data_IF_839490493770
#
_entry.id   IF_839490493770
#
_cell.length_a   1.000
_cell.length_b   1.000
_cell.length_c   1.000
_cell.angle_alpha   90.00
_cell.angle_beta   90.00
_cell.angle_gamma   90.00
#
_symmetry.space_group_name_H-M   'P 1'
#
loop_
_entity.id
_entity.type
_entity.pdbx_description
1 polymer ?
#
# COMPACT_ATOMS: atom_id res chain seq x y z
N UNK A 1 -1.76 -16.29 -15.01
CA UNK A 1 -2.23 -17.55 -14.44
C UNK A 1 -1.50 -17.74 -13.37
N UNK A 2 -1.53 -18.23 -12.49
CA UNK A 2 -0.97 -18.50 -11.13
C UNK A 2 -0.32 -19.47 -10.63
N UNK A 3 0.25 -19.80 -10.64
CA UNK A 3 1.18 -21.41 -10.20
C UNK A 3 1.28 -21.66 -8.57
N UNK A 4 0.71 -22.80 -8.14
CA UNK A 4 0.54 -23.01 -6.59
C UNK A 4 1.42 -23.89 -6.64
N UNK A 5 2.41 -24.13 -6.79
CA UNK A 5 3.56 -24.95 -6.81
C UNK A 5 4.89 -23.28 -6.29
N UNK A 6 4.42 -22.16 -7.01
CA UNK A 6 5.68 -21.26 -6.99
C UNK A 6 4.99 -20.76 -5.59
N UNK A 7 3.55 -20.71 -5.36
CA UNK A 7 3.46 -20.05 -3.90
C UNK A 7 3.42 -20.78 -2.77
N UNK A 8 3.95 -22.27 -3.05
CA UNK A 8 4.30 -23.27 -1.74
C UNK A 8 5.48 -23.08 -1.61
N UNK A 9 6.75 -22.83 -2.94
CA UNK A 9 8.08 -22.82 -2.08
C UNK A 9 8.80 -21.34 -2.18
N UNK A 10 8.07 -20.28 -2.85
CA UNK A 10 8.59 -18.88 -3.09
C UNK A 10 7.31 -18.09 -2.67
N UNK A 11 6.76 -17.88 -1.27
CA UNK A 11 5.42 -17.38 -1.34
C UNK A 11 5.55 -15.64 -1.35
N UNK A 12 6.78 -15.45 -1.29
CA UNK A 12 7.01 -13.79 -0.89
C UNK A 12 7.17 -13.46 -2.68
N UNK A 13 7.80 -13.89 -2.74
CA UNK A 13 8.26 -14.05 -4.57
C UNK A 13 7.16 -13.67 -5.98
N UNK A 14 6.16 -14.80 -5.30
CA UNK A 14 4.84 -14.99 -6.04
C UNK A 14 3.95 -13.98 -5.64
N UNK A 15 4.12 -13.13 -4.09
CA UNK A 15 3.24 -11.93 -4.02
C UNK A 15 3.68 -10.61 -4.39
N UNK A 16 4.82 -9.87 -4.32
CA UNK A 16 5.75 -9.47 -5.29
C UNK A 16 5.19 -9.33 -6.63
N UNK A 17 5.43 -10.32 -7.17
CA UNK A 17 4.93 -10.57 -8.85
C UNK A 17 3.62 -10.25 -9.01
N UNK A 18 2.82 -10.51 -8.33
CA UNK A 18 1.31 -10.18 -8.44
C UNK A 18 0.58 -8.84 -7.80
N UNK A 19 1.75 -8.23 -7.19
CA UNK A 19 1.49 -6.71 -6.75
C UNK A 19 1.98 -6.00 -8.00
N UNK A 20 2.77 -6.18 -8.55
CA UNK A 20 3.93 -6.24 -10.04
C UNK A 20 2.71 -6.17 -11.25
N UNK A 21 2.08 -7.09 -11.39
CA UNK A 21 0.81 -7.35 -12.72
C UNK A 21 -0.17 -6.32 -11.80
N UNK A 22 -0.53 -5.90 -11.09
CA UNK A 22 -1.70 -5.24 -10.61
C UNK A 22 -1.56 -3.34 -10.78
N UNK A 23 -1.99 -2.70 -11.75
CA UNK A 23 -2.10 -1.63 -11.73
C UNK A 23 -3.01 -0.37 -10.82
N UNK A 24 -4.15 -1.15 -10.23
CA UNK A 24 -4.49 -0.11 -8.71
C UNK A 24 -5.17 -1.45 -8.43
N UNK A 25 -4.53 -0.95 -7.24
CA UNK A 25 -4.88 -1.92 -5.27
C UNK A 25 -5.83 -0.74 -4.82
N UNK A 26 -6.94 -1.39 -4.34
CA UNK A 26 -7.68 -1.14 -3.29
C UNK A 26 -7.12 -1.01 -1.66
N UNK A 27 -6.83 0.65 -1.35
CA UNK A 27 -6.26 1.07 -0.46
C UNK A 27 -7.14 2.02 0.40
N UNK A 28 -7.18 1.76 1.78
CA UNK A 28 -8.05 1.81 2.73
C UNK A 28 -7.26 2.12 3.94
N UNK A 29 -7.54 2.77 4.99
CA UNK A 29 -6.98 3.43 6.42
C UNK A 29 -8.46 2.37 7.94
N UNK A 30 -7.76 1.29 8.09
CA UNK A 30 -8.45 0.97 9.04
C UNK A 30 -8.73 1.70 10.43
N UNK A 31 -9.87 1.52 10.44
CA UNK A 31 -10.25 2.76 11.57
C UNK A 31 -10.93 4.30 10.85
N UNK A 32 -10.58 4.01 10.04
CA UNK A 32 -11.27 5.34 9.59
C UNK A 32 -12.26 5.47 9.15
N UNK A 33 -12.96 4.72 8.92
CA UNK A 33 -14.40 4.87 8.61
C UNK A 33 -14.57 5.17 7.09
N UNK A 34 -13.56 5.61 6.53
CA UNK A 34 -12.85 5.83 5.14
C UNK A 34 -13.48 4.63 4.09
N UNK A 35 -14.32 4.78 3.24
CA UNK A 35 -14.33 4.29 1.56
C UNK A 35 -12.26 3.62 1.65
N UNK A 36 -12.37 2.06 0.81
CA UNK A 36 -11.45 2.11 -0.19
C UNK A 36 -11.71 2.64 -1.10
N UNK A 37 -10.39 3.36 -1.75
CA UNK A 37 -9.98 4.05 -2.70
C UNK A 37 -8.80 3.29 -3.81
N UNK A 38 -9.39 2.94 -5.25
CA UNK A 38 -8.35 2.91 -6.12
C UNK A 38 -7.58 3.40 -6.11
N UNK A 39 -5.86 2.83 -5.81
CA UNK A 39 -4.87 3.59 -5.86
C UNK A 39 -3.48 2.91 -6.55
N UNK A 40 -2.87 3.14 -7.27
CA UNK A 40 -1.71 2.44 -7.75
C UNK A 40 -0.30 2.58 -7.05
N UNK A 41 -0.24 0.88 -6.39
CA UNK A 41 0.65 0.25 -5.59
C UNK A 41 2.24 0.38 -6.71
N UNK A 42 2.91 1.11 -5.85
CA UNK A 42 4.57 0.64 -6.30
C UNK A 42 5.45 -0.10 -5.55
N UNK A 43 5.21 -1.44 -5.85
CA UNK A 43 6.05 -2.32 -5.02
C UNK A 43 7.79 -2.06 -4.98
N UNK A 44 7.95 -2.14 -3.99
CA UNK A 44 10.13 -2.15 -3.73
C UNK A 44 9.96 -3.52 -3.11
N UNK A 45 10.32 -4.57 -3.76
CA UNK A 45 10.56 -6.17 -2.63
C UNK A 45 11.41 -6.34 -2.11
N UNK A 46 12.78 -5.43 -2.27
CA UNK A 46 13.98 -5.15 -1.71
C UNK A 46 14.16 -4.62 -0.42
N UNK A 47 13.24 -3.68 -0.19
CA UNK A 47 12.60 -3.18 1.28
C UNK A 47 11.91 -3.62 2.07
N UNK A 48 10.50 -4.59 1.36
CA UNK A 48 9.25 -5.05 1.63
C UNK A 48 8.46 -3.99 1.91
N UNK A 49 8.96 -2.80 0.87
CA UNK A 49 7.89 -1.29 1.03
C UNK A 49 6.79 -1.27 -0.56
N UNK A 50 5.58 -1.29 -0.04
CA UNK A 50 4.83 -0.48 -1.00
C UNK A 50 4.30 0.47 -0.87
N UNK A 51 5.21 1.54 -1.88
CA UNK A 51 4.81 3.00 -2.15
C UNK A 51 3.69 3.60 -2.77
N UNK A 52 2.71 4.55 -2.13
CA UNK A 52 1.81 5.23 -3.00
C UNK A 52 1.67 6.36 -2.91
N UNK A 53 1.55 7.31 -4.26
CA UNK A 53 1.49 8.48 -4.30
C UNK A 53 0.32 9.36 -4.06
N UNK A 54 0.12 9.79 -3.62
CA UNK A 54 -1.07 10.49 -3.63
C UNK A 54 -0.60 12.22 -3.08
N UNK A 55 -2.12 13.14 -3.45
CA UNK A 55 -2.00 14.36 -2.73
C UNK A 55 -1.83 14.77 -1.41
N UNK A 56 -1.37 15.87 -1.15
CA UNK A 56 -1.05 15.79 0.54
C UNK A 56 -2.45 16.26 0.91
N UNK A 57 -3.48 17.20 -0.01
CA UNK A 57 -4.93 17.34 0.46
C UNK A 57 -5.83 16.46 0.22
N UNK A 58 -5.77 15.22 0.51
CA UNK A 58 -6.09 13.63 0.30
C UNK A 58 -6.73 13.56 1.56
N UNK A 59 -8.15 13.16 1.62
CA UNK A 59 -8.37 12.57 3.28
C UNK A 59 -7.57 11.66 3.85
N UNK A 60 -7.42 10.83 2.69
CA UNK A 60 -5.93 9.70 3.00
C UNK A 60 -4.57 10.16 3.64
N UNK A 61 -4.10 11.37 2.87
CA UNK A 61 -2.75 11.78 3.34
C UNK A 61 -3.12 12.52 4.81
N UNK A 62 -4.14 13.28 5.32
CA UNK A 62 -4.83 13.97 6.15
C UNK A 62 -4.95 12.60 7.15
N UNK A 63 -5.32 11.57 7.15
CA UNK A 63 -5.89 10.32 8.08
C UNK A 63 -4.08 9.31 8.55
N UNK A 64 -3.17 9.57 7.69
CA UNK A 64 -2.11 9.08 7.67
C UNK A 64 -0.95 9.86 8.65
N UNK A 65 -1.36 11.12 8.20
CA UNK A 65 -0.55 12.23 8.71
C UNK A 65 -0.11 12.41 10.37
N UNK A 66 0.96 12.20 10.62
CA UNK A 66 1.68 12.31 12.37
C UNK A 66 0.64 13.06 12.66
N UNK A 67 0.21 13.31 14.05
CA UNK A 67 -0.31 14.27 14.71
C UNK A 67 0.55 15.16 14.30
N UNK A 68 0.29 17.01 14.65
CA UNK A 68 1.09 18.01 14.49
C UNK A 68 1.50 18.00 15.78
N UNK A 69 2.97 17.40 15.48
CA UNK A 69 4.46 17.85 16.94
C UNK A 69 3.58 18.86 18.04
N UNK A 70 3.18 18.82 19.03
CA UNK A 70 3.30 20.27 19.70
C UNK A 70 3.95 20.79 19.78
N UNK A 71 4.65 21.88 18.84
CA UNK A 71 5.92 23.30 19.19
C UNK A 71 6.00 23.30 20.25
N UNK A 72 6.56 22.86 21.44
CA UNK A 72 7.45 22.94 22.06
C UNK A 72 7.80 24.45 21.74
N UNK A 73 6.87 25.28 22.81
CA UNK A 73 7.76 26.67 23.51
C UNK A 73 8.03 27.02 24.23
#
# INVERSE_FOLDING_TARGET
MVSLTEARENPAHQLWKQIEEVSAGMLGIEGSGMHMQPMAPIPEPETGTIWFYTRKDTDLARHVAPAPTPISA
#
